data_IF_456388851158
#
_entry.id   IF_456388851158
#
_cell.length_a   1.000
_cell.length_b   1.000
_cell.length_c   1.000
_cell.angle_alpha   90.00
_cell.angle_beta   90.00
_cell.angle_gamma   90.00
#
_symmetry.space_group_name_H-M   'P 1'
#
loop_
_entity.id
_entity.type
_entity.pdbx_description
1 polymer ?
#
# COMPACT_ATOMS: atom_id res chain seq x y z
N UNK A 1 -5.74 -2.70 26.29
CA UNK A 1 -6.17 -1.03 26.10
C UNK A 1 -5.33 -0.29 25.15
N UNK A 2 -4.80 -0.98 24.04
CA UNK A 2 -3.99 -0.53 23.00
C UNK A 2 -4.91 -0.05 21.83
N UNK A 3 -5.86 -0.17 21.48
CA UNK A 3 -6.54 -0.46 20.24
C UNK A 3 -6.85 0.92 20.07
N UNK A 4 -7.76 1.54 21.01
CA UNK A 4 -8.37 2.84 20.66
C UNK A 4 -7.28 4.27 19.88
N UNK A 5 -6.01 3.88 20.09
CA UNK A 5 -5.08 5.10 19.52
C UNK A 5 -5.03 4.50 18.26
N UNK A 6 -4.73 3.33 17.66
CA UNK A 6 -4.59 3.16 16.09
C UNK A 6 -5.90 3.32 15.64
N UNK A 7 -7.07 3.42 15.94
CA UNK A 7 -8.03 3.20 15.16
C UNK A 7 -8.18 4.80 14.89
N UNK A 8 -8.14 5.80 15.73
CA UNK A 8 -8.00 7.36 15.78
C UNK A 8 -7.38 7.75 14.94
N UNK A 9 -5.76 6.91 14.75
CA UNK A 9 -4.31 7.04 13.59
C UNK A 9 -4.88 6.81 12.52
N UNK A 10 -5.41 5.64 12.27
CA UNK A 10 -6.00 5.60 10.91
C UNK A 10 -7.06 6.34 10.34
N UNK A 11 -8.26 7.19 11.36
CA UNK A 11 -9.35 7.98 10.87
C UNK A 11 -8.50 9.66 10.65
N UNK A 12 -7.96 9.61 11.46
CA UNK A 12 -7.44 11.28 11.09
C UNK A 12 -6.23 10.89 10.01
N UNK A 13 -5.18 9.93 9.25
CA UNK A 13 -4.55 9.45 8.64
C UNK A 13 -5.74 9.95 7.32
N UNK A 14 -6.65 8.97 6.65
CA UNK A 14 -7.72 8.78 5.88
C UNK A 14 -8.22 10.49 6.13
N UNK A 15 -8.54 11.08 6.98
CA UNK A 15 -9.48 12.63 6.77
C UNK A 15 -8.15 13.12 5.86
N UNK A 16 -6.66 13.15 6.60
CA UNK A 16 -5.99 13.90 5.80
C UNK A 16 -5.78 13.70 4.37
N UNK A 17 -5.62 12.60 4.18
CA UNK A 17 -5.57 12.14 2.43
C UNK A 17 -6.96 12.38 1.99
N UNK A 18 -8.03 12.38 2.67
CA UNK A 18 -9.31 12.96 1.62
C UNK A 18 -8.98 14.38 1.48
N UNK A 19 -8.65 15.22 2.48
CA UNK A 19 -8.67 16.61 2.25
C UNK A 19 -7.61 16.82 1.56
N UNK A 20 -6.57 16.23 1.73
CA UNK A 20 -5.44 16.61 0.27
C UNK A 20 -6.10 16.38 -0.96
N UNK A 21 -6.66 15.06 -1.00
CA UNK A 21 -7.43 14.91 -2.75
C UNK A 21 -8.58 15.37 -3.13
N UNK A 22 -9.28 16.34 -2.21
CA UNK A 22 -9.96 17.36 -2.50
C UNK A 22 -9.88 18.88 -2.65
N UNK A 23 -8.75 19.09 -2.17
CA UNK A 23 -7.53 20.22 -2.08
C UNK A 23 -6.80 19.95 -3.56
N UNK A 24 -6.49 18.89 -3.63
CA UNK A 24 -6.00 18.56 -4.73
C UNK A 24 -6.60 18.76 -5.86
N UNK A 25 -7.75 18.46 -5.92
CA UNK A 25 -9.01 19.06 -7.15
C UNK A 25 -9.05 20.49 -7.29
N UNK A 26 -8.74 21.42 -6.03
CA UNK A 26 -8.89 22.55 -6.22
C UNK A 26 -8.11 23.60 -6.34
N UNK A 27 -7.04 22.54 -6.13
CA UNK A 27 -5.25 24.01 -6.99
C UNK A 27 -5.78 23.43 -8.44
N UNK A 28 -6.38 24.06 -9.62
CA UNK A 28 -5.72 23.81 -10.72
C UNK A 28 -4.46 23.96 -11.44
N UNK A 29 -3.47 23.17 -11.17
CA UNK A 29 -2.16 23.13 -11.68
C UNK A 29 -1.74 23.23 -12.86
N UNK A 30 -1.72 23.96 -13.65
CA UNK A 30 -1.58 24.42 -14.69
C UNK A 30 -0.65 23.26 -15.98
N UNK A 31 -0.41 22.20 -14.88
CA UNK A 31 0.43 21.32 -15.79
C UNK A 31 -0.84 20.08 -15.93
N UNK A 32 -2.21 20.54 -15.48
CA UNK A 32 -3.15 19.26 -15.78
C UNK A 32 -3.76 19.87 -17.12
N UNK A 33 -3.41 20.70 -18.12
CA UNK A 33 -3.69 20.87 -19.24
C UNK A 33 -3.29 19.92 -20.55
N UNK A 34 -2.99 18.63 -20.37
CA UNK A 34 -1.82 17.81 -20.96
C UNK A 34 -2.86 16.17 -20.93
N UNK A 35 -3.42 15.75 -21.72
CA UNK A 35 -3.72 14.38 -22.01
C UNK A 35 -3.18 14.12 -20.87
N UNK A 36 -4.23 12.80 -20.01
CA UNK A 36 -4.11 12.65 -18.64
C UNK A 36 -3.66 13.12 -17.35
N UNK A 37 -3.62 14.46 -17.29
CA UNK A 37 -3.97 15.21 -16.42
C UNK A 37 -2.75 14.76 -15.18
N UNK A 38 -3.63 14.97 -13.50
CA UNK A 38 -2.35 14.08 -12.38
C UNK A 38 -2.27 12.93 -12.94
N UNK A 39 -3.22 12.03 -13.32
CA UNK A 39 -2.89 10.61 -13.46
C UNK A 39 -1.89 9.97 -14.43
N UNK A 40 -0.99 10.54 -14.34
CA UNK A 40 0.01 10.43 -14.90
C UNK A 40 1.16 10.11 -14.34
N UNK A 41 0.93 10.97 -13.24
CA UNK A 41 2.16 10.91 -11.75
C UNK A 41 1.75 9.58 -11.17
N UNK A 42 2.68 8.71 -10.59
CA UNK A 42 2.95 7.90 -10.06
C UNK A 42 2.59 7.83 -8.48
N UNK A 43 3.25 9.22 -7.86
CA UNK A 43 2.76 9.76 -6.80
C UNK A 43 1.40 9.69 -6.14
N UNK A 44 0.69 10.64 -7.30
CA UNK A 44 -0.62 10.70 -7.42
C UNK A 44 -1.69 9.47 -7.34
N UNK A 45 -1.19 8.33 -8.15
CA UNK A 45 -1.43 7.32 -8.14
C UNK A 45 -1.45 6.77 -6.61
N UNK A 46 0.03 6.45 -6.17
CA UNK A 46 0.15 5.90 -4.35
C UNK A 46 -0.98 6.88 -3.34
N UNK A 47 -0.66 7.83 -4.06
CA UNK A 47 -1.79 8.59 -2.89
C UNK A 47 -3.24 8.44 -2.47
N UNK A 48 -3.80 8.02 -3.89
CA UNK A 48 -4.86 7.12 -3.95
C UNK A 48 -4.77 5.90 -3.71
N UNK A 49 -4.47 5.02 -3.55
CA UNK A 49 -4.05 3.63 -3.76
C UNK A 49 -3.65 3.54 -1.90
N UNK A 50 -2.95 4.44 -1.11
CA UNK A 50 -3.57 4.74 0.00
C UNK A 50 -4.35 5.22 1.10
N UNK A 51 -5.12 6.60 0.03
CA UNK A 51 -6.46 6.60 0.85
C UNK A 51 -7.65 5.54 0.88
N UNK A 52 -7.44 4.59 -0.36
CA UNK A 52 -8.16 3.37 -0.33
C UNK A 52 -7.90 2.45 0.61
N UNK A 53 -6.20 2.03 0.65
CA UNK A 53 -5.71 1.55 1.93
C UNK A 53 -6.59 1.92 3.41
N UNK A 54 -6.46 3.20 3.62
CA UNK A 54 -6.55 3.11 4.65
C UNK A 54 -8.57 3.50 5.33
N UNK A 55 -8.81 3.75 4.03
CA UNK A 55 -10.29 3.25 4.01
C UNK A 55 -10.79 2.02 4.22
N UNK A 56 -10.23 0.87 3.53
CA UNK A 56 -10.50 -0.55 3.99
C UNK A 56 -10.38 -0.86 5.61
N UNK A 57 -9.16 -0.31 6.13
CA UNK A 57 -8.54 -0.34 7.68
C UNK A 57 -9.90 0.20 8.28
N UNK A 58 -10.50 1.27 8.32
CA UNK A 58 -11.17 2.37 8.88
C UNK A 58 -12.74 0.78 8.69
N UNK A 59 -13.10 0.58 7.68
CA UNK A 59 -14.00 -0.09 7.71
C UNK A 59 -13.98 -1.31 7.92
N UNK A 60 -12.81 -2.04 7.89
CA UNK A 60 -12.38 -3.48 8.71
C UNK A 60 -12.69 -3.11 10.00
N UNK A 61 -12.16 -2.06 10.70
CA UNK A 61 -12.46 -1.31 12.16
C UNK A 61 -13.84 -1.57 12.90
N UNK A 62 -14.64 -0.54 11.90
CA UNK A 62 -16.16 -0.76 12.35
C UNK A 62 -16.68 -1.87 11.69
N UNK A 63 -16.39 -2.92 10.57
CA UNK A 63 -17.40 -4.21 10.61
C UNK A 63 -16.76 -4.67 11.76
N UNK A 64 -15.68 -4.83 12.34
CA UNK A 64 -15.03 -5.24 13.98
C UNK A 64 -15.76 -4.83 14.87
N UNK A 65 -16.27 -3.70 15.16
CA UNK A 65 -16.80 -3.46 15.77
C UNK A 65 -18.52 -3.90 16.16
N UNK A 66 -19.20 -3.56 14.83
CA UNK A 66 -20.73 -3.62 14.47
C UNK A 66 -20.38 -5.32 14.62
N UNK A 67 -19.86 -5.92 14.38
CA UNK A 67 -20.09 -8.30 14.40
C UNK A 67 -19.65 -7.81 15.76
N UNK A 68 -19.04 -7.28 16.73
CA UNK A 68 -19.06 -7.40 17.86
C UNK A 68 -20.17 -7.87 18.76
N UNK A 69 -21.56 -6.72 18.26
CA UNK A 69 -22.78 -7.07 19.00
C UNK A 69 -24.02 -8.48 17.86
N UNK A 70 -23.32 -8.72 16.69
CA UNK A 70 -23.98 -9.28 15.94
C UNK A 70 -23.64 -10.23 15.74
N UNK A 71 -24.38 -11.59 15.69
CA UNK A 71 -23.87 -13.17 15.73
C UNK A 71 -24.26 -13.25 14.16
N UNK A 72 -23.41 -12.40 13.23
CA UNK A 72 -24.06 -12.62 12.01
C UNK A 72 -23.07 -13.32 11.03
N UNK A 73 -23.34 -14.38 10.75
CA UNK A 73 -22.11 -15.69 10.24
C UNK A 73 -21.31 -14.69 8.78
N UNK A 74 -22.53 -14.15 8.01
CA UNK A 74 -22.28 -13.60 7.02
C UNK A 74 -21.14 -12.56 6.99
N UNK A 75 -21.42 -11.66 7.56
CA UNK A 75 -20.57 -10.08 8.05
C UNK A 75 -19.01 -10.84 8.78
N UNK A 76 -18.59 -11.74 9.17
CA UNK A 76 -17.50 -12.35 9.67
C UNK A 76 -16.73 -12.78 8.34
N UNK A 77 -17.62 -13.46 7.33
CA UNK A 77 -16.75 -13.99 6.17
C UNK A 77 -16.68 -12.43 5.46
N UNK A 78 -17.41 -11.37 5.20
CA UNK A 78 -17.24 -10.43 4.47
C UNK A 78 -16.01 -9.65 5.84
N UNK A 79 -15.73 -9.70 6.43
CA UNK A 79 -14.92 -9.04 7.54
C UNK A 79 -13.24 -9.58 7.23
N UNK A 80 -13.29 -10.98 7.36
CA UNK A 80 -11.96 -11.92 6.78
C UNK A 80 -11.63 -11.83 5.52
N UNK A 81 -12.76 -11.28 4.31
CA UNK A 81 -12.17 -10.98 2.89
C UNK A 81 -12.04 -9.96 2.80
N UNK A 82 -12.14 -8.32 3.67
CA UNK A 82 -12.02 -7.05 4.17
C UNK A 82 -10.90 -7.13 4.61
N UNK A 83 -10.12 -7.72 5.31
CA UNK A 83 -8.84 -8.14 5.81
C UNK A 83 -8.33 -8.86 4.91
N UNK A 84 -8.62 -10.05 4.34
CA UNK A 84 -7.09 -10.42 3.13
C UNK A 84 -6.82 -9.43 2.35
N UNK A 85 -8.37 -8.56 1.67
CA UNK A 85 -7.79 -7.57 0.68
C UNK A 85 -6.74 -6.10 1.23
N UNK A 86 -7.01 -5.82 2.65
CA UNK A 86 -6.44 -4.89 3.32
C UNK A 86 -5.05 -5.31 3.06
N UNK A 87 -4.69 -6.88 3.61
CA UNK A 87 -3.44 -7.57 4.10
C UNK A 87 -2.60 -7.47 2.61
N UNK A 88 -3.30 -7.76 1.34
CA UNK A 88 -3.17 -8.23 0.03
C UNK A 88 -2.22 -6.48 -0.76
N UNK A 89 -3.53 -5.78 -0.49
CA UNK A 89 -3.01 -4.33 -0.88
C UNK A 89 -1.89 -3.81 0.13
N UNK A 90 -2.05 -3.44 0.63
CA UNK A 90 -0.67 -3.46 1.85
C UNK A 90 0.55 -3.83 1.36
N UNK A 91 0.60 -5.35 1.41
CA UNK A 91 2.06 -6.07 0.71
C UNK A 91 2.18 -5.54 -0.54
N UNK A 92 1.22 -5.89 -1.76
CA UNK A 92 1.42 -5.40 -3.17
C UNK A 92 1.49 -4.24 -3.78
N UNK A 93 1.02 -3.22 -2.72
CA UNK A 93 0.87 -2.03 -3.32
C UNK A 93 1.21 -0.85 -2.43
N UNK A 94 0.57 -0.56 -1.20
CA UNK A 94 0.97 0.34 -0.54
C UNK A 94 2.38 0.65 0.40
N UNK A 95 3.31 -1.08 0.46
CA UNK A 95 4.33 -1.04 0.62
C UNK A 95 5.31 -0.75 -0.29
N UNK A 96 5.49 -1.02 -1.59
CA UNK A 96 6.66 -0.92 -2.43
C UNK A 96 6.25 0.39 -2.95
N UNK A 97 5.01 0.74 -3.44
CA UNK A 97 5.26 2.39 -3.67
C UNK A 97 5.15 3.34 -2.71
N UNK A 98 5.09 2.81 -1.10
CA UNK A 98 5.21 3.66 -0.36
C UNK A 98 6.53 4.01 0.67
N UNK A 99 7.38 3.11 0.13
CA UNK A 99 8.73 2.98 0.65
C UNK A 99 9.32 4.52 -0.01
N UNK A 100 9.16 5.14 -1.30
CA UNK A 100 9.40 6.02 -1.45
C UNK A 100 8.46 7.31 -1.29
N UNK A 101 7.72 7.14 -0.34
CA UNK A 101 7.17 8.70 0.24
C UNK A 101 6.98 8.81 1.87
N UNK A 102 6.68 10.02 1.86
CA UNK A 102 7.04 10.22 3.32
C UNK A 102 6.02 9.49 3.96
N UNK A 103 5.32 7.87 3.55
CA UNK A 103 3.69 7.43 4.29
C UNK A 103 4.21 6.50 4.94
N UNK A 104 5.78 5.76 4.53
CA UNK A 104 6.69 4.48 5.13
C UNK A 104 6.39 4.83 6.65
N UNK A 105 6.78 5.42 7.58
CA UNK A 105 6.51 5.59 9.03
C UNK A 105 5.35 4.88 9.39
N UNK A 106 4.08 5.51 8.83
CA UNK A 106 2.74 5.17 9.15
C UNK A 106 2.23 3.81 8.74
N UNK A 107 2.77 3.50 7.64
CA UNK A 107 2.43 1.83 7.06
C UNK A 107 3.60 1.16 7.62
N UNK A 108 4.80 1.34 8.82
CA UNK A 108 5.73 0.27 9.51
C UNK A 108 4.94 0.20 10.96
N UNK A 109 4.32 1.61 11.36
CA UNK A 109 3.76 1.61 12.46
C UNK A 109 1.88 0.54 12.70
N UNK A 110 1.36 0.89 11.49
CA UNK A 110 0.47 -0.15 10.91
C UNK A 110 0.79 -2.01 10.96
N UNK A 111 2.05 -2.40 10.15
CA UNK A 111 2.43 -3.58 10.25
C UNK A 111 3.03 -3.97 11.42
N UNK A 112 3.63 -3.22 12.45
CA UNK A 112 3.87 -3.46 13.77
C UNK A 112 2.95 -3.52 14.77
N UNK A 113 1.70 -3.07 14.36
CA UNK A 113 0.68 -2.87 15.36
C UNK A 113 -0.61 -3.96 15.17
N UNK A 114 -0.74 -4.44 13.79
CA UNK A 114 -1.80 -5.22 13.49
C UNK A 114 -1.36 -6.36 12.45
N UNK A 115 -1.01 -7.52 12.56
CA UNK A 115 -1.03 -8.73 12.21
C UNK A 115 -1.93 -8.74 10.57
N UNK A 116 -0.45 -8.66 9.37
CA UNK A 116 -1.17 -8.52 8.25
C UNK A 116 -0.53 -10.03 7.51
N UNK A 117 -1.56 -10.79 7.23
CA UNK A 117 -1.06 -11.88 6.39
C UNK A 117 -0.62 -11.87 5.28
N UNK A 118 0.47 -11.89 4.53
CA UNK A 118 1.28 -11.98 3.25
C UNK A 118 0.60 -12.62 1.98
N UNK A 119 0.09 -12.38 1.47
CA UNK A 119 -0.08 -13.85 0.14
C UNK A 119 1.22 -14.38 -0.14
N UNK A 120 0.70 -15.74 -0.76
CA UNK A 120 1.09 -16.24 -1.30
C UNK A 120 2.87 -15.69 -1.97
N UNK A 121 3.70 -16.15 -2.42
CA UNK A 121 5.06 -15.02 -2.63
C UNK A 121 4.72 -15.14 -4.11
N UNK A 122 4.22 -15.93 -4.88
CA UNK A 122 4.17 -16.28 -6.60
C UNK A 122 2.88 -15.48 -6.49
N UNK A 123 2.09 -15.09 -5.72
CA UNK A 123 0.62 -13.95 -6.03
C UNK A 123 1.10 -12.66 -5.72
N UNK A 124 1.87 -12.04 -4.43
CA UNK A 124 2.63 -10.96 -4.34
C UNK A 124 3.55 -10.90 -6.10
N UNK A 125 4.55 -11.75 -6.47
CA UNK A 125 5.80 -11.20 -7.07
C UNK A 125 4.65 -11.11 -8.23
N UNK A 126 3.50 -11.86 -9.00
CA UNK A 126 2.80 -11.83 -9.92
C UNK A 126 2.33 -10.84 -10.04
N UNK A 127 1.43 -10.00 -9.22
CA UNK A 127 0.83 -9.06 -9.13
C UNK A 127 1.44 -7.61 -9.19
N UNK A 128 2.78 -7.67 -8.02
CA UNK A 128 3.97 -6.41 -8.87
C UNK A 128 4.22 -6.27 -10.03
N UNK A 129 4.66 -7.34 -10.86
CA UNK A 129 4.62 -7.46 -11.99
C UNK A 129 3.52 -7.04 -13.38
N UNK A 130 2.42 -7.84 -12.60
CA UNK A 130 1.16 -7.01 -13.28
C UNK A 130 1.09 -5.62 -13.01
N UNK A 131 1.45 -5.26 -12.29
CA UNK A 131 0.85 -3.70 -11.80
C UNK A 131 2.10 -2.78 -12.73
N UNK A 132 3.34 -3.12 -12.59
CA UNK A 132 4.36 -2.63 -13.11
C UNK A 132 4.46 -2.72 -14.79
N UNK A 133 4.06 -3.68 -15.25
CA UNK A 133 3.75 -3.52 -16.48
C UNK A 133 2.62 -2.47 -16.89
N UNK A 134 1.67 -2.96 -16.49
CA UNK A 134 0.30 -1.84 -16.47
C UNK A 134 0.21 -0.81 -16.31
N UNK A 135 1.43 -0.30 -15.32
CA UNK A 135 2.10 1.20 -15.52
C UNK A 135 2.79 1.67 -16.61
N UNK A 136 4.10 0.66 -16.84
CA UNK A 136 4.86 1.40 -18.05
C UNK A 136 4.21 0.95 -19.20
N UNK A 137 2.69 0.54 -19.54
CA UNK A 137 2.16 0.58 -20.62
C UNK A 137 1.34 1.48 -21.09
N UNK A 138 0.59 2.58 -19.51
CA UNK A 138 0.46 3.59 -19.28
C UNK A 138 1.09 4.30 -19.69
N UNK A 139 2.55 4.67 -19.18
CA UNK A 139 3.44 5.36 -19.69
C UNK A 139 4.26 5.85 -20.86
N UNK A 140 3.69 4.72 -21.65
CA UNK A 140 4.18 4.34 -22.53
C UNK A 140 2.88 5.22 -23.65
N UNK A 141 1.18 4.83 -23.54
CA UNK A 141 0.65 5.37 -23.88
C UNK A 141 0.16 6.96 -23.79
N UNK A 142 0.91 7.50 -22.74
CA UNK A 142 0.34 8.65 -22.35
C UNK A 142 1.84 9.36 -23.82
N UNK A 143 2.99 8.69 -23.50
CA UNK A 143 3.45 9.29 -24.77
C UNK A 143 3.66 9.28 -26.19
N UNK A 144 2.95 8.00 -26.72
CA UNK A 144 2.43 8.30 -27.83
C UNK A 144 1.31 8.95 -28.41
N UNK A 145 0.59 9.53 -27.11
CA UNK A 145 -0.73 10.40 -27.30
C UNK A 145 -0.43 11.72 -27.23
N UNK A 146 0.87 12.38 -26.11
CA UNK A 146 1.10 13.74 -25.92
C UNK A 146 2.66 13.54 -26.89
N UNK A 147 3.15 13.15 -27.19
CA UNK A 147 4.86 13.18 -27.51
C UNK A 147 5.71 13.61 -26.04
N UNK A 148 5.22 13.58 -25.22
CA UNK A 148 5.86 14.07 -23.63
C UNK A 148 6.39 12.72 -23.10
N UNK A 149 7.11 12.69 -22.18
CA UNK A 149 7.58 11.54 -21.05
C UNK A 149 6.66 12.57 -19.90
N UNK A 150 5.74 11.50 -19.45
CA UNK A 150 5.70 11.34 -17.76
C UNK A 150 6.27 12.08 -16.78
N UNK A 151 7.84 11.54 -17.19
CA UNK A 151 9.42 12.25 -16.54
C UNK A 151 10.18 12.38 -17.07
N UNK A 152 10.48 14.06 -17.47
CA UNK A 152 11.21 15.05 -18.22
C UNK A 152 12.69 13.95 -18.53
N UNK A 153 12.80 13.72 -17.58
CA UNK A 153 14.22 12.78 -17.71
C UNK A 153 14.37 11.49 -18.59
N UNK A 154 13.20 10.92 -18.50
CA UNK A 154 13.35 9.73 -19.41
C UNK A 154 13.47 10.04 -21.05
N UNK A 155 12.93 11.32 -21.33
CA UNK A 155 13.29 12.63 -22.67
C UNK A 155 14.45 12.10 -22.88
N UNK A 156 15.62 12.18 -21.84
CA UNK A 156 17.38 12.71 -22.27
C UNK A 156 18.04 11.14 -22.24
N UNK A 157 17.39 10.29 -22.41
CA UNK A 157 17.89 8.98 -21.53
C UNK A 157 17.59 8.40 -23.04
N UNK A 158 18.25 7.70 -23.66
CA UNK A 158 18.31 6.65 -24.84
C UNK A 158 17.60 5.21 -24.54
N UNK A 159 16.68 4.85 -25.57
CA UNK A 159 15.54 3.76 -25.57
C UNK A 159 16.34 2.55 -24.69
N UNK A 160 17.39 1.68 -25.04
CA UNK A 160 18.05 0.61 -24.19
C UNK A 160 17.98 1.08 -22.50
N UNK A 161 18.83 2.14 -22.25
CA UNK A 161 18.52 2.57 -20.66
C UNK A 161 17.25 3.03 -20.58
N UNK A 162 16.28 3.26 -21.02
CA UNK A 162 14.45 3.29 -20.39
C UNK A 162 14.61 2.31 -20.51
N UNK A 163 14.59 0.94 -21.07
CA UNK A 163 14.42 -0.65 -20.46
C UNK A 163 14.76 -0.59 -19.41
N UNK A 164 16.59 -0.93 -19.07
CA UNK A 164 17.19 -0.83 -18.28
C UNK A 164 16.56 -0.52 -16.69
N UNK A 165 16.09 1.18 -16.55
CA UNK A 165 15.65 1.75 -15.85
C UNK A 165 14.48 1.63 -15.42
N UNK A 166 13.44 0.84 -16.08
CA UNK A 166 12.27 0.32 -15.68
C UNK A 166 12.20 -1.10 -15.04
N UNK A 167 13.10 -2.61 -15.86
CA UNK A 167 13.31 -3.27 -15.25
C UNK A 167 14.21 -3.22 -13.86
N UNK A 168 15.25 -2.64 -13.87
CA UNK A 168 15.41 -2.24 -12.65
C UNK A 168 14.49 -1.85 -11.30
N UNK A 169 13.47 -1.25 -11.71
CA UNK A 169 12.74 -0.40 -10.82
C UNK A 169 11.71 -1.92 -10.02
N UNK A 170 11.15 -2.38 -11.56
CA UNK A 170 10.51 -3.82 -10.97
C UNK A 170 11.00 -4.62 -10.50
N UNK A 171 12.41 -4.84 -10.51
CA UNK A 171 13.37 -5.99 -9.86
C UNK A 171 13.18 -5.32 -8.08
N UNK A 172 13.68 -3.65 -8.10
CA UNK A 172 13.87 -3.28 -7.08
C UNK A 172 12.33 -3.18 -6.19
N UNK A 173 11.27 -3.39 -6.99
CA UNK A 173 10.09 -3.85 -6.07
C UNK A 173 9.74 -5.32 -5.79
N UNK A 174 10.30 -5.66 -6.44
CA UNK A 174 9.82 -7.32 -5.57
C UNK A 174 10.77 -7.52 -4.68
N UNK A 175 11.79 -7.02 -4.96
CA UNK A 175 12.76 -7.16 -3.63
C UNK A 175 12.44 -6.42 -2.27
N UNK A 176 11.86 -5.14 -2.42
CA UNK A 176 11.07 -4.70 -1.75
C UNK A 176 9.79 -5.19 -0.94
N UNK A 177 8.93 -6.40 -1.42
CA UNK A 177 7.94 -7.20 -1.24
C UNK A 177 8.52 -8.32 -0.59
N UNK A 178 9.88 -8.89 -0.69
CA UNK A 178 10.59 -9.82 0.36
C UNK A 178 11.12 -8.97 1.10
N UNK A 179 11.16 -7.91 1.02
CA UNK A 179 11.81 -7.54 2.38
C UNK A 179 10.44 -7.25 3.02
N UNK A 180 9.69 -6.67 3.10
CA UNK A 180 8.16 -6.65 3.57
C UNK A 180 8.06 -7.68 4.18
N UNK A 181 8.07 -8.73 3.63
CA UNK A 181 7.76 -10.17 4.11
C UNK A 181 8.62 -10.56 5.17
N UNK A 182 9.52 -10.87 5.31
CA UNK A 182 10.49 -10.71 6.07
C UNK A 182 10.73 -9.91 7.16
N UNK A 183 10.39 -8.78 7.35
CA UNK A 183 10.47 -7.64 8.34
C UNK A 183 8.83 -8.49 8.75
N UNK A 184 7.94 -8.65 8.41
CA UNK A 184 6.40 -9.06 8.79
C UNK A 184 6.66 -10.19 10.12
N UNK A 185 7.67 -11.06 9.05
CA UNK A 185 7.64 -12.25 9.92
C UNK A 185 8.71 -12.32 11.06
N UNK A 186 9.56 -11.49 10.71
CA UNK A 186 11.12 -11.09 12.08
C UNK A 186 9.87 -10.59 13.17
N UNK A 187 8.78 -9.40 12.96
CA UNK A 187 8.35 -8.63 13.79
C UNK A 187 7.40 -9.85 15.07
N UNK A 188 6.52 -10.48 13.74
CA UNK A 188 5.87 -11.50 14.35
C UNK A 188 6.40 -12.67 15.78
N UNK A 189 7.21 -12.85 14.78
CA UNK A 189 7.71 -14.03 15.34
C UNK A 189 8.55 -14.10 16.93
N UNK A 190 9.11 -12.38 16.90
CA UNK A 190 9.57 -12.34 18.05
C UNK A 190 8.29 -11.70 19.17
N UNK A 191 7.34 -11.52 19.11
CA UNK A 191 5.79 -11.25 19.72
C UNK A 191 5.56 -12.90 20.08
N UNK A 192 5.71 -13.63 19.36
CA UNK A 192 4.83 -15.04 19.41
C UNK A 192 6.04 -15.58 20.72
N UNK A 193 7.98 -15.33 20.68
CA UNK A 193 8.84 -16.09 21.53
C UNK A 193 8.51 -15.24 22.90
N UNK A 194 8.07 -14.36 22.74
CA UNK A 194 7.79 -13.15 24.32
C UNK A 194 6.89 -13.60 24.57
N UNK A 195 6.03 -13.96 23.99
CA UNK A 195 4.10 -14.54 24.78
C UNK A 195 4.82 -15.77 25.60
N UNK A 196 6.02 -16.91 24.64
CA UNK A 196 5.55 -18.17 25.31
C UNK A 196 6.93 -18.15 26.23
N UNK A 197 7.69 -17.58 26.22
CA UNK A 197 8.51 -16.98 27.51
C UNK A 197 7.67 -16.30 28.88
N UNK A 198 6.89 -15.51 28.66
CA UNK A 198 5.81 -15.58 29.47
C UNK A 198 5.05 -16.57 30.15
N UNK A 199 4.69 -17.78 29.37
CA UNK A 199 3.88 -18.37 29.90
C UNK A 199 4.40 -19.68 30.91
N UNK A 200 5.77 -19.88 30.14
CA UNK A 200 6.51 -21.10 31.16
C UNK A 200 6.75 -20.33 32.69
N UNK A 201 6.07 -21.52 33.30
CA UNK A 201 5.80 -21.47 34.71
C UNK A 201 7.34 -20.96 34.75
N UNK A 202 7.75 -20.09 36.07
CA UNK A 202 8.56 -19.72 36.73
C UNK A 202 8.69 -20.58 37.86
N UNK A 203 10.30 -22.01 37.50
CA UNK A 203 10.66 -23.00 38.04
C UNK A 203 10.98 -22.39 39.16
N UNK A 204 10.44 -21.88 40.91
CA UNK A 204 11.39 -21.74 41.65
C UNK A 204 10.81 -22.50 42.76
#
# INVERSE_FOLDING_TARGET
MALVPCQVLRVAILLSYCSILCNYKAIEMPSHQTYGGSWKFLTFIDLVIQAVFFGICVLTDLSSLLTRGSGNQEQERQLKKLISLRDWMLAVLAFPVGVHTTVLPFILIEMRTSHHAYPSRNSGLAAICTFSVGYILWVCWVHHVTGMWVYPFLEHIGPGARIIFFGSTTILMNFLYLLGEVLNSYIWDTQRSMEEEKEKPKLE
#
